data_IF_121979838116
#
_entry.id   IF_121979838116
#
_cell.length_a   1.000
_cell.length_b   1.000
_cell.length_c   1.000
_cell.angle_alpha   90.00
_cell.angle_beta   90.00
_cell.angle_gamma   90.00
#
_symmetry.space_group_name_H-M   'P 1'
#
loop_
_entity.id
_entity.type
_entity.pdbx_description
1 polymer ?
#
# COMPACT_ATOMS: atom_id res chain seq x y z
N UNK A 1 -14.37 -17.75 -5.43
CA UNK A 1 -14.40 -16.60 -6.73
C UNK A 1 -15.07 -15.00 -6.44
N UNK A 2 -13.72 -14.23 -5.69
CA UNK A 2 -14.28 -12.85 -5.77
C UNK A 2 -14.32 -12.38 -6.71
N UNK A 3 -15.28 -12.18 -7.35
CA UNK A 3 -15.52 -11.13 -8.45
C UNK A 3 -14.67 -9.49 -8.00
N UNK A 4 -13.98 -9.24 -9.61
CA UNK A 4 -13.49 -7.82 -9.18
C UNK A 4 -14.82 -6.91 -8.85
N UNK A 5 -15.75 -6.89 -8.55
CA UNK A 5 -16.89 -5.96 -7.62
C UNK A 5 -16.43 -5.93 -6.21
N UNK A 6 -15.63 -6.00 -5.97
CA UNK A 6 -15.94 -6.34 -4.71
C UNK A 6 -14.71 -4.99 -3.63
N UNK A 7 -14.49 -3.84 -4.35
CA UNK A 7 -14.18 -2.92 -3.30
C UNK A 7 -14.53 -1.82 -3.25
N UNK A 8 -15.07 -1.33 -2.20
CA UNK A 8 -15.63 0.36 -2.03
C UNK A 8 -14.90 0.62 -1.28
N UNK A 9 -14.98 2.19 -2.18
CA UNK A 9 -13.51 2.95 -1.23
C UNK A 9 -13.75 3.12 -0.01
N UNK A 10 -13.73 2.90 1.43
CA UNK A 10 -13.99 3.50 2.65
C UNK A 10 -12.90 3.94 3.32
N UNK A 11 -11.82 4.38 2.62
CA UNK A 11 -10.56 5.01 2.84
C UNK A 11 -11.03 6.14 3.05
N UNK A 12 -12.06 6.76 1.74
CA UNK A 12 -12.22 8.53 1.65
C UNK A 12 -13.75 8.15 1.46
N UNK A 13 -14.34 7.30 2.29
CA UNK A 13 -16.05 7.26 2.55
C UNK A 13 -16.13 8.55 2.66
N UNK A 14 -17.43 9.19 2.37
CA UNK A 14 -18.20 10.59 2.92
C UNK A 14 -18.44 10.45 4.48
N UNK A 15 -18.42 11.65 5.45
CA UNK A 15 -19.34 11.64 6.74
C UNK A 15 -20.53 11.13 6.19
N UNK A 16 -20.97 10.64 7.47
CA UNK A 16 -22.50 10.45 7.44
C UNK A 16 -22.76 9.02 6.48
N UNK A 17 -21.78 8.13 6.30
CA UNK A 17 -21.81 6.96 5.48
C UNK A 17 -22.40 6.34 6.56
N UNK A 18 -21.88 5.80 7.79
CA UNK A 18 -22.77 5.53 9.12
C UNK A 18 -23.85 5.01 9.28
N UNK A 19 -24.59 6.48 9.09
CA UNK A 19 -25.69 6.74 9.33
C UNK A 19 -26.78 6.16 8.44
N UNK A 20 -26.34 6.48 7.06
CA UNK A 20 -26.89 5.80 5.95
C UNK A 20 -27.15 4.28 5.52
N UNK A 21 -26.06 3.82 6.55
CA UNK A 21 -25.62 2.08 6.60
C UNK A 21 -26.52 1.62 7.60
N UNK A 22 -26.63 2.52 8.65
CA UNK A 22 -26.91 2.18 10.02
C UNK A 22 -28.90 2.31 9.53
N UNK A 23 -29.53 2.82 8.67
CA UNK A 23 -30.74 3.21 8.42
C UNK A 23 -31.25 2.41 7.39
N UNK A 24 -30.43 1.92 6.56
CA UNK A 24 -30.50 0.61 5.39
C UNK A 24 -30.32 -0.74 5.94
N UNK A 25 -29.87 -0.99 7.30
CA UNK A 25 -29.44 -2.23 7.76
C UNK A 25 -31.60 -2.30 9.39
N UNK A 26 -31.63 -1.19 9.46
CA UNK A 26 -32.18 -0.99 10.71
C UNK A 26 -33.88 -1.06 10.37
N UNK A 27 -34.10 -0.19 8.97
CA UNK A 27 -35.36 0.81 8.46
C UNK A 27 -35.70 1.57 9.84
N UNK A 28 -34.89 2.21 10.39
CA UNK A 28 -35.09 3.13 11.37
C UNK A 28 -34.14 4.53 11.53
N UNK A 29 -34.41 5.30 11.13
CA UNK A 29 -33.91 6.89 11.49
C UNK A 29 -32.97 6.66 11.98
N UNK A 30 -31.42 7.47 12.21
CA UNK A 30 -30.39 7.83 12.82
C UNK A 30 -30.62 9.38 12.81
N UNK A 31 -31.72 10.18 12.18
CA UNK A 31 -31.19 11.88 12.57
C UNK A 31 -32.24 11.98 13.42
N UNK A 32 -33.50 11.20 14.00
CA UNK A 32 -34.24 11.36 14.79
C UNK A 32 -33.77 11.49 16.18
N UNK A 33 -33.10 11.18 16.33
CA UNK A 33 -32.73 9.94 17.56
C UNK A 33 -31.92 10.99 18.47
N UNK A 34 -31.73 10.67 20.07
CA UNK A 34 -31.00 11.81 21.00
C UNK A 34 -29.68 12.27 20.49
N UNK A 35 -29.45 13.43 20.64
CA UNK A 35 -28.18 14.14 19.98
C UNK A 35 -26.93 13.85 21.55
N UNK A 36 -25.99 13.54 20.90
CA UNK A 36 -24.84 13.89 21.56
C UNK A 36 -23.43 14.46 21.08
N UNK A 37 -23.87 15.66 20.93
CA UNK A 37 -22.69 16.13 19.62
C UNK A 37 -23.80 16.17 18.46
N UNK A 38 -22.14 15.87 17.24
CA UNK A 38 -22.49 15.19 15.94
C UNK A 38 -22.79 14.25 16.31
N UNK A 39 -22.71 13.16 17.29
CA UNK A 39 -23.38 11.86 17.63
C UNK A 39 -24.71 11.59 17.59
N UNK A 40 -24.71 10.50 17.18
CA UNK A 40 -26.43 9.86 17.32
C UNK A 40 -26.45 8.67 18.46
N UNK A 41 -27.36 8.34 19.41
CA UNK A 41 -27.74 7.65 20.16
C UNK A 41 -28.69 6.75 19.91
N UNK A 42 -28.31 5.18 18.96
CA UNK A 42 -29.33 4.44 18.69
C UNK A 42 -29.60 3.26 19.19
N UNK A 43 -30.39 2.00 18.46
CA UNK A 43 -30.72 0.96 19.00
C UNK A 43 -29.25 -0.32 18.35
N UNK A 44 -28.90 -0.68 19.43
CA UNK A 44 -27.63 -1.61 18.11
C UNK A 44 -28.38 -2.39 17.44
N UNK A 45 -27.63 -2.41 16.44
CA UNK A 45 -28.15 -3.58 14.88
C UNK A 45 -27.80 -4.87 15.34
N UNK A 46 -26.47 -4.96 16.32
CA UNK A 46 -26.09 -6.36 16.49
C UNK A 46 -26.65 -7.62 16.61
N UNK A 47 -26.62 -8.67 16.05
CA UNK A 47 -27.52 -9.72 16.08
C UNK A 47 -27.47 -10.67 16.91
N UNK A 48 -26.62 -10.63 18.20
CA UNK A 48 -26.18 -11.01 19.24
C UNK A 48 -26.94 -10.19 20.28
N UNK A 49 -27.50 -9.16 19.87
CA UNK A 49 -28.05 -7.85 21.10
C UNK A 49 -29.62 -7.50 21.17
N UNK A 50 -30.63 -8.13 21.76
CA UNK A 50 -31.70 -7.49 21.58
C UNK A 50 -32.44 -5.71 22.36
N UNK A 51 -31.50 -4.96 21.28
CA UNK A 51 -31.77 -3.74 22.16
C UNK A 51 -32.73 -3.40 22.25
N UNK A 52 -33.60 -2.89 23.46
CA UNK A 52 -35.13 -1.71 23.99
C UNK A 52 -34.53 -0.86 23.96
N UNK A 53 -33.54 -0.36 24.10
CA UNK A 53 -33.10 0.92 24.65
C UNK A 53 -31.64 1.65 24.14
N UNK A 54 -31.82 2.54 23.05
CA UNK A 54 -31.00 3.10 22.29
C UNK A 54 -29.71 3.11 23.34
N UNK A 55 -28.41 2.39 22.64
CA UNK A 55 -27.26 1.56 23.72
C UNK A 55 -26.16 1.88 22.99
N UNK A 56 -26.30 2.27 21.35
CA UNK A 56 -25.21 2.23 20.56
C UNK A 56 -24.97 4.28 19.99
N UNK A 57 -23.59 4.29 19.80
CA UNK A 57 -23.45 5.80 19.30
C UNK A 57 -22.87 5.66 18.47
N UNK A 58 -23.31 6.19 17.24
CA UNK A 58 -22.69 6.59 15.81
C UNK A 58 -21.94 8.04 15.51
N UNK A 59 -20.96 7.94 15.15
CA UNK A 59 -20.38 8.90 14.78
C UNK A 59 -20.30 9.07 13.29
N UNK A 60 -20.73 10.15 12.75
CA UNK A 60 -20.76 10.47 11.23
C UNK A 60 -19.42 11.23 10.84
N UNK A 61 -18.93 12.14 11.47
CA UNK A 61 -17.58 12.28 11.00
C UNK A 61 -16.35 11.34 10.76
N UNK A 62 -16.56 10.28 11.10
CA UNK A 62 -15.82 9.50 11.58
C UNK A 62 -15.90 8.04 10.90
N UNK A 63 -16.97 8.02 10.60
CA UNK A 63 -17.75 7.11 10.22
C UNK A 63 -17.56 5.63 11.24
N UNK A 64 -17.76 5.89 12.34
CA UNK A 64 -17.54 4.83 13.54
C UNK A 64 -18.34 4.40 14.10
N UNK A 65 -19.31 3.37 14.71
CA UNK A 65 -19.81 2.79 16.22
C UNK A 65 -19.02 2.44 17.18
N UNK A 66 -19.87 2.23 18.52
CA UNK A 66 -19.62 1.92 19.51
C UNK A 66 -21.05 1.37 20.42
N UNK A 67 -21.42 0.32 20.59
CA UNK A 67 -22.58 -0.13 21.85
C UNK A 67 -22.05 -0.29 23.07
N UNK A 68 -22.48 0.46 24.14
CA UNK A 68 -22.04 0.63 25.40
C UNK A 68 -23.04 -0.30 26.46
N UNK A 69 -23.60 -1.05 26.00
CA UNK A 69 -24.33 -2.34 26.38
C UNK A 69 -23.54 -3.00 27.42
N UNK A 70 -23.65 -3.12 28.81
CA UNK A 70 -22.95 -4.91 29.35
C UNK A 70 -23.28 -5.74 28.52
N UNK A 71 -22.24 -6.08 28.17
CA UNK A 71 -22.24 -7.83 27.29
C UNK A 71 -22.24 -7.60 26.04
N UNK A 72 -22.28 -6.31 24.91
CA UNK A 72 -22.36 -6.36 23.97
C UNK A 72 -21.33 -5.88 23.53
N UNK A 73 -20.72 -4.92 23.54
CA UNK A 73 -19.73 -3.73 23.50
C UNK A 73 -19.08 -3.80 22.09
N UNK A 74 -20.22 -4.41 20.92
CA UNK A 74 -19.00 -4.06 19.59
C UNK A 74 -18.92 -2.71 18.75
N UNK A 75 -18.00 -2.63 18.66
CA UNK A 75 -17.56 -1.43 17.55
C UNK A 75 -16.60 -1.67 16.78
N UNK A 76 -16.46 -0.35 16.12
CA UNK A 76 -14.91 -0.49 15.01
C UNK A 76 -16.16 0.84 14.07
N UNK A 77 -15.71 0.53 12.22
CA UNK A 77 -16.40 1.35 11.42
C UNK A 77 -17.64 0.75 10.73
N UNK A 78 -17.78 1.47 9.59
CA UNK A 78 -19.18 0.67 8.79
C UNK A 78 -19.35 -0.70 8.61
N UNK A 79 -18.63 -1.28 7.53
CA UNK A 79 -18.69 -2.81 7.65
C UNK A 79 -18.44 -3.39 8.88
N UNK A 80 -17.82 -3.35 10.06
CA UNK A 80 -18.15 -3.82 11.02
C UNK A 80 -19.42 -3.61 12.04
N UNK A 81 -20.11 -2.47 11.60
CA UNK A 81 -21.75 -2.66 12.47
C UNK A 81 -22.53 -3.89 11.49
N UNK A 82 -22.07 -3.86 9.79
CA UNK A 82 -22.99 -4.51 9.25
C UNK A 82 -22.56 -6.62 9.68
N UNK A 83 -21.03 -6.37 9.75
CA UNK A 83 -20.83 -7.40 10.13
C UNK A 83 -21.78 -7.90 11.73
N UNK A 84 -21.59 -7.13 12.63
CA UNK A 84 -22.47 -7.48 13.94
C UNK A 84 -23.48 -7.87 13.76
N UNK A 85 -24.50 -7.06 12.87
CA UNK A 85 -26.06 -6.97 12.43
C UNK A 85 -26.05 -8.50 11.90
N UNK A 86 -25.48 -9.51 11.57
CA UNK A 86 -25.76 -10.56 11.11
C UNK A 86 -26.16 -10.73 9.67
N UNK A 87 -26.73 -9.25 8.91
CA UNK A 87 -27.70 -9.30 7.85
C UNK A 87 -27.29 -9.38 6.22
N UNK A 88 -25.85 -9.59 6.46
CA UNK A 88 -24.57 -9.71 5.45
C UNK A 88 -24.72 -11.76 5.14
N UNK A 89 -25.25 -12.42 5.99
CA UNK A 89 -25.33 -14.12 5.55
C UNK A 89 -26.51 -14.20 4.84
N UNK A 90 -27.08 -13.41 4.25
CA UNK A 90 -28.75 -14.43 3.36
C UNK A 90 -27.98 -13.71 2.01
N UNK A 91 -26.95 -12.79 1.25
CA UNK A 91 -26.67 -12.85 -0.09
C UNK A 91 -25.75 -13.61 -0.61
N UNK A 92 -25.12 -15.01 0.24
CA UNK A 92 -24.09 -15.91 -0.28
C UNK A 92 -23.89 -17.10 0.81
N UNK A 93 -23.87 -18.44 1.05
CA UNK A 93 -23.94 -19.05 1.73
C UNK A 93 -22.15 -19.28 1.95
N UNK A 94 -21.80 -17.96 2.41
CA UNK A 94 -20.05 -17.57 2.92
C UNK A 94 -20.17 -17.65 4.45
N UNK A 95 -19.22 -17.78 5.12
CA UNK A 95 -19.12 -17.42 6.33
C UNK A 95 -18.37 -15.88 6.31
N UNK A 96 -19.27 -15.02 7.38
CA UNK A 96 -19.18 -14.13 7.71
C UNK A 96 -18.12 -13.23 7.47
N UNK A 97 -17.72 -12.47 6.84
CA UNK A 97 -16.49 -11.30 6.38
C UNK A 97 -16.68 -9.99 6.50
N UNK A 98 -15.95 -9.34 6.21
CA UNK A 98 -16.13 -7.50 5.55
C UNK A 98 -16.00 -7.71 4.38
N UNK A 99 -16.04 -8.48 3.79
CA UNK A 99 -15.94 -8.27 1.73
C UNK A 99 -17.51 -8.73 1.62
N UNK A 100 -17.90 -9.57 2.45
CA UNK A 100 -20.07 -9.35 2.06
C UNK A 100 -20.70 -8.34 2.49
N UNK A 101 -19.86 -8.10 3.67
CA UNK A 101 -20.39 -6.39 4.49
C UNK A 101 -20.42 -5.40 3.73
N UNK A 102 -19.32 -5.06 2.47
CA UNK A 102 -19.07 -4.56 1.50
C UNK A 102 -20.16 -4.39 0.18
N UNK A 103 -20.40 -5.49 0.07
CA UNK A 103 -20.96 -6.09 -1.24
C UNK A 103 -22.40 -5.69 -0.81
N UNK A 104 -22.75 -5.98 0.51
CA UNK A 104 -24.04 -5.68 0.95
C UNK A 104 -24.52 -4.09 1.28
N UNK A 105 -23.20 -3.53 1.44
CA UNK A 105 -23.51 -1.71 1.55
C UNK A 105 -23.79 -1.32 -0.02
N UNK A 106 -22.90 -1.52 -0.73
CA UNK A 106 -22.65 -0.63 -1.76
C UNK A 106 -23.94 -1.37 -2.43
N UNK A 107 -24.65 -2.12 -2.42
CA UNK A 107 -26.02 -2.45 -2.98
C UNK A 107 -26.99 -1.75 -2.34
N UNK A 108 -27.23 -1.63 -1.14
CA UNK A 108 -28.37 -1.08 -0.28
C UNK A 108 -27.94 0.04 -0.32
N UNK A 109 -27.07 0.83 -0.90
CA UNK A 109 -27.02 2.29 -1.35
C UNK A 109 -26.72 2.67 -2.30
N UNK A 110 -26.84 2.02 -3.33
CA UNK A 110 -26.19 1.97 -4.65
C UNK A 110 -25.38 2.78 -4.89
N UNK A 111 -23.75 2.62 -4.57
CA UNK A 111 -23.06 3.28 -4.43
C UNK A 111 -21.86 3.09 -5.88
N UNK A 112 -21.28 4.08 -6.46
CA UNK A 112 -20.67 3.20 -7.70
C UNK A 112 -19.76 2.32 -7.05
N UNK A 113 -18.95 1.19 -7.91
CA UNK A 113 -17.84 0.62 -7.87
C UNK A 113 -16.82 1.67 -7.54
N UNK A 114 -15.66 0.99 -6.75
CA UNK A 114 -14.40 1.55 -6.86
C UNK A 114 -13.88 1.84 -8.33
N UNK A 115 -13.95 2.95 -9.11
CA UNK A 115 -13.14 3.36 -10.44
C UNK A 115 -12.14 2.31 -10.45
N UNK A 116 -10.89 1.80 -9.39
CA UNK A 116 -10.01 0.91 -9.63
C UNK A 116 -11.08 -0.58 -9.66
N UNK A 117 -11.54 -1.11 -8.98
CA UNK A 117 -13.16 -2.29 -9.35
C UNK A 117 -12.95 -2.17 -10.79
N UNK A 118 -13.11 -1.29 -11.48
CA UNK A 118 -13.42 -1.41 -12.94
C UNK A 118 -12.77 -1.80 -14.08
N UNK A 119 -11.25 -1.83 -13.61
CA UNK A 119 -9.73 -2.34 -14.36
C UNK A 119 -9.45 -3.65 -14.32
N UNK A 120 -9.57 -4.26 -14.89
CA UNK A 120 -9.27 -5.87 -15.33
C UNK A 120 -8.05 -5.90 -14.20
N UNK A 121 -8.36 -6.54 -12.59
CA UNK A 121 -8.09 -7.71 -11.76
C UNK A 121 -7.25 -8.61 -12.20
N UNK A 122 -5.94 -8.66 -12.29
CA UNK A 122 -5.74 -9.97 -12.37
C UNK A 122 -6.42 -10.89 -11.24
N UNK A 123 -6.87 -11.96 -12.37
CA UNK A 123 -8.06 -12.97 -11.42
C UNK A 123 -6.99 -13.74 -10.71
N UNK A 124 -8.10 -13.60 -8.81
CA UNK A 124 -7.01 -14.25 -7.73
C UNK A 124 -7.65 -15.91 -8.28
N UNK A 125 -6.43 -16.52 -8.22
CA UNK A 125 -6.65 -18.04 -8.38
C UNK A 125 -6.91 -18.39 -6.95
N UNK A 126 -7.82 -19.58 -6.61
CA UNK A 126 -9.30 -19.60 -5.39
C UNK A 126 -8.17 -21.22 -5.02
N UNK A 127 -6.95 -21.40 -5.71
CA UNK A 127 -6.12 -22.55 -4.99
C UNK A 127 -4.45 -21.39 -4.21
N UNK A 128 -4.56 -20.03 -4.52
CA UNK A 128 -3.74 -18.79 -3.98
C UNK A 128 -3.54 -18.70 -2.44
N UNK A 129 -4.20 -19.69 -2.00
CA UNK A 129 -4.74 -19.27 -0.21
C UNK A 129 -3.79 -20.31 0.38
N UNK A 130 -2.85 -20.98 0.38
CA UNK A 130 -1.82 -21.42 0.78
C UNK A 130 -0.22 -21.92 -0.26
N UNK A 131 -0.37 -21.31 -1.31
CA UNK A 131 0.60 -21.78 -2.79
C UNK A 131 1.69 -21.16 -2.89
N UNK A 132 2.77 -21.72 -2.16
CA UNK A 132 4.09 -21.06 -2.35
C UNK A 132 4.55 -21.17 -3.64
N UNK A 133 4.89 -19.84 -4.54
CA UNK A 133 4.74 -19.75 -5.43
C UNK A 133 6.37 -20.34 -5.94
N UNK A 134 5.76 -21.43 -7.03
CA UNK A 134 6.60 -22.71 -7.51
C UNK A 134 7.22 -21.78 -8.63
N UNK A 135 8.65 -21.19 -8.51
CA UNK A 135 9.12 -21.26 -10.30
C UNK A 135 10.10 -22.54 -9.69
N UNK A 136 10.15 -22.90 -11.59
CA UNK A 136 11.19 -23.79 -12.42
C UNK A 136 12.19 -23.47 -12.63
N UNK A 137 13.31 -23.79 -12.28
CA UNK A 137 14.72 -23.36 -12.75
C UNK A 137 15.10 -22.27 -11.79
N UNK A 138 14.33 -22.43 -10.84
CA UNK A 138 14.77 -20.98 -9.93
C UNK A 138 16.22 -20.84 -9.31
N UNK A 139 16.48 -19.54 -9.81
CA UNK A 139 17.80 -18.86 -9.38
C UNK A 139 17.86 -17.82 -8.79
N UNK A 140 19.14 -17.48 -7.63
CA UNK A 140 19.23 -16.35 -7.33
C UNK A 140 19.63 -15.21 -7.98
N UNK A 141 18.72 -13.97 -8.20
CA UNK A 141 18.95 -13.16 -9.06
C UNK A 141 19.38 -12.25 -8.71
N UNK A 142 18.97 -11.14 -7.28
CA UNK A 142 19.85 -10.38 -6.55
C UNK A 142 19.61 -10.52 -4.83
N UNK A 143 20.40 -10.18 -3.90
CA UNK A 143 20.21 -9.82 -2.63
C UNK A 143 20.59 -8.32 -1.98
N UNK A 144 19.44 -8.16 -1.58
CA UNK A 144 19.19 -7.01 -0.97
C UNK A 144 19.51 -6.78 1.01
N UNK A 145 20.63 -6.66 1.52
CA UNK A 145 20.82 -5.87 2.55
C UNK A 145 19.85 -4.48 3.76
N UNK A 146 19.23 -5.03 4.51
CA UNK A 146 18.56 -3.70 4.98
C UNK A 146 19.12 -3.15 6.58
N UNK A 147 20.11 -2.63 6.53
CA UNK A 147 20.39 -2.50 7.45
C UNK A 147 20.02 -0.94 8.50
N UNK A 148 19.85 -1.23 9.66
CA UNK A 148 20.02 0.00 10.35
C UNK A 148 20.93 1.39 10.55
N UNK A 149 21.04 2.54 11.35
CA UNK A 149 21.35 3.25 11.05
C UNK A 149 23.31 3.27 11.81
N UNK A 150 22.86 1.91 12.36
CA UNK A 150 24.21 1.73 13.34
C UNK A 150 24.99 0.36 12.31
N UNK A 151 24.48 0.25 11.12
CA UNK A 151 24.82 -0.18 10.48
C UNK A 151 24.21 -2.23 10.65
N UNK A 152 23.82 -2.48 11.49
CA UNK A 152 23.96 -3.94 11.71
C UNK A 152 22.78 -4.27 10.65
N UNK A 153 22.58 -5.47 10.77
CA UNK A 153 21.31 -6.23 9.20
C UNK A 153 20.33 -6.42 10.38
N UNK A 154 19.64 -5.59 10.23
CA UNK A 154 18.05 -5.91 10.08
C UNK A 154 17.29 -7.35 9.31
N UNK A 155 17.34 -7.32 8.57
CA UNK A 155 16.63 -8.60 7.42
C UNK A 155 17.50 -8.01 5.92
N UNK A 156 17.51 -9.58 5.07
CA UNK A 156 17.71 -9.46 3.78
C UNK A 156 16.45 -9.98 3.17
N UNK A 157 16.19 -9.27 1.62
CA UNK A 157 15.57 -9.13 0.77
C UNK A 157 16.42 -10.09 -0.52
N UNK A 158 15.58 -11.58 -0.82
CA UNK A 158 16.70 -12.14 -2.09
C UNK A 158 15.51 -12.44 -3.00
N UNK A 159 16.05 -11.56 -4.48
CA UNK A 159 15.31 -12.00 -5.39
C UNK A 159 15.42 -12.84 -6.21
N UNK A 160 14.41 -14.22 -6.36
CA UNK A 160 14.72 -15.30 -7.53
C UNK A 160 14.39 -14.90 -8.33
N UNK A 161 14.31 -15.65 -9.73
CA UNK A 161 13.97 -15.51 -11.13
C UNK A 161 13.86 -17.27 -11.33
N UNK A 162 12.95 -17.40 -12.24
CA UNK A 162 12.90 -18.80 -13.14
C UNK A 162 11.45 -18.91 -13.99
N UNK A 163 11.24 -19.84 -14.75
CA UNK A 163 10.40 -20.15 -15.65
C UNK A 163 8.93 -20.21 -14.80
N UNK A 164 7.91 -19.78 -15.06
CA UNK A 164 6.62 -20.09 -14.36
C UNK A 164 6.44 -21.07 -14.51
N UNK A 165 5.75 -21.94 -13.01
CA UNK A 165 5.34 -23.46 -12.94
C UNK A 165 4.00 -23.17 -14.32
N UNK A 166 3.25 -22.31 -14.08
CA UNK A 166 1.64 -22.15 -14.99
C UNK A 166 1.77 -21.40 -16.07
N UNK A 167 1.37 -21.38 -17.16
CA UNK A 167 0.85 -20.42 -18.73
C UNK A 167 0.76 -19.06 -17.69
N UNK A 168 1.35 -18.11 -17.74
CA UNK A 168 0.91 -16.68 -17.05
C UNK A 168 1.28 -16.54 -15.64
N UNK A 169 1.68 -17.52 -15.17
CA UNK A 169 2.32 -17.52 -14.09
C UNK A 169 3.42 -16.18 -13.80
N UNK A 170 3.77 -16.04 -12.46
CA UNK A 170 5.17 -15.03 -11.93
C UNK A 170 6.07 -15.60 -12.29
N UNK A 171 7.40 -14.60 -12.83
CA UNK A 171 8.63 -15.23 -13.24
C UNK A 171 9.63 -15.00 -11.99
N UNK A 172 8.95 -14.38 -11.14
CA UNK A 172 10.43 -13.34 -9.90
C UNK A 172 9.32 -14.10 -8.53
N UNK A 173 10.71 -14.41 -7.74
CA UNK A 173 10.09 -14.50 -6.38
C UNK A 173 10.68 -13.64 -5.32
N UNK A 174 10.17 -13.54 -4.18
CA UNK A 174 11.23 -12.90 -3.20
C UNK A 174 10.91 -13.54 -1.61
N UNK A 175 12.23 -13.62 -1.06
CA UNK A 175 12.41 -14.11 0.10
C UNK A 175 12.97 -13.45 1.43
N UNK A 176 12.19 -13.02 2.18
CA UNK A 176 13.05 -12.18 3.43
C UNK A 176 13.44 -13.38 4.35
N UNK A 177 14.77 -12.75 4.66
CA UNK A 177 15.34 -13.95 5.87
C UNK A 177 15.68 -12.68 7.12
N UNK A 178 15.59 -13.05 8.26
CA UNK A 178 16.09 -12.33 9.48
C UNK A 178 17.15 -12.91 10.21
N UNK A 179 18.26 -12.43 10.44
CA UNK A 179 19.33 -13.03 10.98
C UNK A 179 19.18 -13.34 12.89
N UNK A 180 19.48 -14.31 13.33
CA UNK A 180 19.49 -14.87 14.67
C UNK A 180 20.76 -14.79 15.44
N UNK A 181 20.46 -14.20 16.58
CA UNK A 181 21.99 -14.43 17.44
C UNK A 181 22.72 -15.79 17.40
N UNK A 182 22.24 -17.05 17.39
CA UNK A 182 22.45 -18.04 16.60
C UNK A 182 23.28 -17.96 15.42
N UNK A 183 23.12 -17.73 14.52
CA UNK A 183 23.87 -17.60 13.65
C UNK A 183 22.89 -18.02 11.97
N UNK A 184 21.76 -18.51 12.97
CA UNK A 184 20.42 -19.22 11.59
C UNK A 184 19.54 -18.07 11.35
N UNK A 185 18.87 -18.21 10.16
CA UNK A 185 18.12 -17.61 9.47
C UNK A 185 16.61 -17.31 9.41
N UNK A 186 15.37 -16.65 10.09
CA UNK A 186 13.92 -16.77 10.09
C UNK A 186 13.52 -16.60 8.77
N UNK A 187 12.23 -17.00 8.21
CA UNK A 187 11.35 -16.56 7.08
C UNK A 187 10.42 -16.25 7.15
N UNK A 188 10.34 -15.95 8.31
CA UNK A 188 8.80 -15.55 9.06
C UNK A 188 9.54 -13.67 9.83
N UNK A 189 8.86 -12.38 9.50
CA UNK A 189 9.12 -11.44 10.40
C UNK A 189 9.24 -11.72 12.12
N UNK A 190 10.07 -11.01 12.49
CA UNK A 190 9.93 -11.29 14.16
C UNK A 190 9.22 -10.07 14.45
N UNK A 191 8.64 -9.99 15.73
CA UNK A 191 7.52 -8.93 16.00
C UNK A 191 8.25 -7.41 16.53
N UNK A 192 10.05 -7.71 17.16
CA UNK A 192 10.39 -6.77 17.07
C UNK A 192 11.33 -6.01 16.06
N UNK A 193 11.23 -6.72 15.05
CA UNK A 193 11.80 -6.45 13.92
C UNK A 193 11.01 -5.23 12.46
N UNK A 194 11.01 -3.97 13.06
CA UNK A 194 10.29 -3.02 11.85
C UNK A 194 11.07 -2.93 11.03
N UNK A 195 10.29 -2.84 9.76
CA UNK A 195 10.68 -2.24 8.26
C UNK A 195 11.27 -1.39 8.56
N UNK A 196 11.80 -1.13 7.72
CA UNK A 196 13.06 -0.26 6.96
C UNK A 196 13.31 0.27 5.81
N UNK A 197 13.54 1.32 5.25
CA UNK A 197 14.37 1.89 3.65
C UNK A 197 16.01 0.65 3.21
N UNK A 198 15.76 0.69 2.12
CA UNK A 198 16.57 0.05 1.30
C UNK A 198 17.94 0.69 1.61
N UNK A 199 19.14 0.51 2.10
CA UNK A 199 20.07 1.60 1.45
C UNK A 199 19.72 2.99 2.83
N UNK A 200 19.32 2.50 4.14
CA UNK A 200 18.93 3.49 5.31
C UNK A 200 20.06 4.17 5.80
N UNK A 201 21.18 4.07 6.08
CA UNK A 201 22.72 4.48 6.60
C UNK A 201 23.16 5.29 5.34
N UNK A 202 22.60 5.18 4.28
CA UNK A 202 23.81 5.53 3.04
C UNK A 202 22.10 6.83 2.55
N UNK A 203 20.69 6.74 2.97
CA UNK A 203 20.30 7.41 2.48
C UNK A 203 20.12 9.14 3.55
N UNK A 204 20.31 8.57 5.03
CA UNK A 204 20.03 9.49 6.50
C UNK A 204 21.23 9.87 6.23
N UNK A 205 22.41 9.45 5.47
CA UNK A 205 24.16 10.08 5.81
C UNK A 205 23.48 11.63 4.36
N UNK A 206 22.75 10.98 3.41
CA UNK A 206 22.74 12.06 2.40
C UNK A 206 21.99 12.87 2.35
N UNK A 207 21.04 12.39 3.10
CA UNK A 207 19.57 13.96 3.91
C UNK A 207 20.67 14.93 4.35
N UNK A 208 21.75 14.68 5.29
CA UNK A 208 22.07 15.53 6.36
C UNK A 208 23.08 16.36 5.27
N UNK A 209 23.67 15.63 4.45
CA UNK A 209 24.44 16.42 3.12
C UNK A 209 23.87 17.25 2.27
N UNK A 210 22.14 17.71 2.45
CA UNK A 210 21.81 18.39 1.86
C UNK A 210 21.48 17.82 0.30
N UNK A 211 21.79 16.76 0.15
CA UNK A 211 21.64 15.63 -0.70
C UNK A 211 20.07 15.67 -1.58
N UNK A 212 20.06 15.57 -3.00
CA UNK A 212 18.89 14.66 -3.61
C UNK A 212 18.88 13.36 -3.49
N UNK A 213 17.73 12.74 -3.16
CA UNK A 213 17.67 11.61 -2.76
C UNK A 213 16.34 10.60 -3.36
N UNK A 214 16.30 9.55 -4.42
CA UNK A 214 15.75 9.14 -5.23
C UNK A 214 14.76 8.02 -4.42
N UNK A 215 13.75 7.66 -4.28
CA UNK A 215 13.20 6.95 -4.07
C UNK A 215 12.28 5.97 -4.94
N UNK A 216 12.55 5.32 -5.55
CA UNK A 216 12.00 4.12 -6.43
C UNK A 216 11.28 2.91 -5.42
N UNK A 217 10.43 2.20 -6.34
CA UNK A 217 9.72 1.26 -5.93
C UNK A 217 10.21 -0.50 -5.82
N UNK A 218 11.24 -0.31 -6.10
CA UNK A 218 12.30 -1.92 -6.42
C UNK A 218 13.55 -1.75 -5.67
N UNK A 219 14.59 -2.76 -5.07
CA UNK A 219 15.76 -2.16 -4.41
C UNK A 219 16.25 -2.47 -5.72
N UNK A 220 16.18 -3.36 -6.52
CA UNK A 220 17.03 -3.72 -7.96
C UNK A 220 17.10 -2.37 -8.82
N UNK A 221 16.47 -1.54 -8.49
CA UNK A 221 15.97 -0.27 -9.43
C UNK A 221 17.05 1.07 -8.80
N UNK A 222 16.96 0.84 -7.51
CA UNK A 222 17.83 1.68 -6.31
C UNK A 222 18.95 1.43 -6.77
N UNK A 223 19.86 -0.13 -6.92
CA UNK A 223 21.01 -0.61 -7.43
C UNK A 223 21.98 0.05 -8.69
N UNK A 224 20.74 0.06 -9.43
CA UNK A 224 20.94 0.26 -10.75
C UNK A 224 21.31 2.33 -10.67
N UNK A 225 20.60 3.01 -9.78
CA UNK A 225 20.90 4.06 -9.98
C UNK A 225 22.06 4.83 -9.15
N UNK A 226 22.18 3.64 -7.62
CA UNK A 226 23.21 3.59 -7.15
C UNK A 226 24.71 3.70 -8.13
N UNK A 227 24.85 2.81 -8.73
CA UNK A 227 25.63 2.06 -10.14
C UNK A 227 25.77 3.55 -10.99
N UNK A 228 24.91 4.74 -11.10
CA UNK A 228 25.21 5.96 -12.02
C UNK A 228 25.55 7.06 -11.30
N UNK A 229 25.94 6.75 -9.83
CA UNK A 229 26.12 7.82 -8.99
C UNK A 229 25.19 8.20 -8.70
N UNK A 230 23.49 8.27 -8.28
CA UNK A 230 23.17 8.74 -7.79
C UNK A 230 22.47 8.66 -6.25
N UNK A 231 22.35 9.17 -5.37
CA UNK A 231 21.48 8.83 -4.22
C UNK A 231 20.07 7.73 -4.51
N UNK A 232 19.86 6.82 -4.20
CA UNK A 232 18.84 5.82 -4.34
C UNK A 232 18.13 4.83 -3.27
N UNK A 233 17.13 4.87 -3.32
CA UNK A 233 16.74 4.07 -1.55
C UNK A 233 15.50 3.39 -2.64
N UNK A 234 14.76 2.31 -1.49
CA UNK A 234 13.29 2.25 -1.59
C UNK A 234 12.88 1.66 -0.19
N UNK A 235 11.71 1.24 -0.52
CA UNK A 235 10.53 0.88 0.38
C UNK A 235 10.74 -0.87 0.58
N UNK A 236 10.66 -1.59 1.93
CA UNK A 236 10.56 -3.18 1.44
C UNK A 236 9.14 -3.24 0.92
N UNK A 237 9.45 -4.80 0.56
CA UNK A 237 8.19 -5.58 0.12
C UNK A 237 7.67 -5.14 -1.03
N UNK A 238 7.93 -4.19 -1.31
CA UNK A 238 7.94 -3.60 -2.85
C UNK A 238 6.66 -2.41 -3.22
N UNK A 239 5.93 -2.40 -4.25
CA UNK A 239 5.13 -1.18 -4.65
C UNK A 239 3.94 -1.10 -3.69
N UNK A 240 3.71 -2.82 -3.11
CA UNK A 240 2.70 -2.25 -2.07
C UNK A 240 2.62 -2.12 -0.60
N UNK A 241 3.86 -1.82 -0.06
CA UNK A 241 4.55 -1.14 1.11
C UNK A 241 3.70 0.19 0.97
N UNK A 242 2.82 0.48 2.32
CA UNK A 242 2.39 1.76 2.75
C UNK A 242 3.49 2.28 3.68
N UNK A 243 4.44 3.21 3.35
CA UNK A 243 5.23 4.11 3.99
C UNK A 243 4.23 4.90 4.98
N UNK A 244 4.99 4.48 6.22
CA UNK A 244 4.54 5.26 7.39
C UNK A 244 5.26 6.42 7.41
N UNK A 245 4.05 7.90 7.34
CA UNK A 245 4.40 9.43 7.90
C UNK A 245 5.52 9.07 8.94
N UNK A 246 5.87 8.34 9.71
CA UNK A 246 7.07 8.11 10.80
C UNK A 246 8.42 8.15 9.81
N UNK A 247 8.29 7.97 8.73
CA UNK A 247 9.68 7.84 7.86
C UNK A 247 10.11 8.92 7.36
N UNK A 248 9.32 10.45 7.52
CA UNK A 248 9.59 11.23 7.14
C UNK A 248 11.10 11.78 7.80
N UNK A 249 11.33 11.47 9.61
CA UNK A 249 12.61 11.84 9.97
C UNK A 249 13.73 11.42 8.84
N UNK A 250 13.74 10.20 7.90
CA UNK A 250 15.04 9.77 7.38
C UNK A 250 15.65 10.42 6.45
N UNK A 251 14.48 11.72 5.52
CA UNK A 251 15.29 11.96 4.68
C UNK A 251 15.40 14.19 5.42
N UNK A 252 15.02 13.95 6.63
CA UNK A 252 15.01 15.54 7.34
C UNK A 252 16.45 15.75 6.87
N UNK A 253 16.69 17.11 6.37
CA UNK A 253 18.20 18.05 5.56
C UNK A 253 18.40 17.95 4.36
N UNK A 254 17.44 16.58 3.75
CA UNK A 254 17.87 16.37 1.97
C UNK A 254 17.51 17.39 1.15
N UNK A 255 17.92 18.33 0.18
CA UNK A 255 17.73 19.30 -0.57
C UNK A 255 16.91 18.66 -1.46
N UNK A 256 16.25 17.29 -1.56
CA UNK A 256 14.74 16.73 -2.35
C UNK A 256 14.85 15.74 -1.94
N UNK A 257 13.41 15.11 -1.85
CA UNK A 257 13.49 13.86 -2.43
C UNK A 257 12.49 13.48 -3.20
N UNK A 258 13.09 12.76 -4.46
CA UNK A 258 12.37 12.80 -6.22
C UNK A 258 11.55 10.95 -5.43
N UNK A 259 10.44 11.05 -6.21
CA UNK A 259 10.05 9.86 -5.93
C UNK A 259 9.36 9.64 -7.43
N UNK A 260 9.64 8.44 -7.99
CA UNK A 260 9.93 7.96 -9.30
C UNK A 260 9.16 7.16 -9.01
N UNK A 261 7.90 6.89 -10.12
CA UNK A 261 6.58 5.82 -10.51
C UNK A 261 7.61 5.04 -11.38
N UNK A 262 6.77 3.91 -11.10
CA UNK A 262 6.75 3.19 -12.91
C UNK A 262 6.06 3.40 -13.92
N UNK A 263 6.31 3.12 -14.77
CA UNK A 263 4.87 3.36 -16.08
C UNK A 263 3.88 3.22 -16.52
N UNK A 264 3.03 2.75 -15.32
CA UNK A 264 1.84 2.01 -15.28
C UNK A 264 0.71 2.96 -14.27
N UNK A 265 -0.33 2.80 -14.31
CA UNK A 265 -1.23 3.64 -13.26
C UNK A 265 -1.00 3.39 -11.85
N UNK A 266 -0.77 1.93 -11.54
CA UNK A 266 -0.60 1.57 -10.26
C UNK A 266 0.73 2.29 -9.33
N UNK A 267 1.77 2.12 -10.43
CA UNK A 267 3.12 3.09 -9.94
C UNK A 267 2.86 4.12 -9.50
N UNK A 268 2.21 4.97 -10.95
CA UNK A 268 1.64 5.94 -10.23
C UNK A 268 0.99 6.96 -9.13
N UNK A 269 0.10 5.66 -9.29
CA UNK A 269 -0.92 6.29 -7.92
C UNK A 269 -0.77 5.77 -6.57
N UNK A 270 0.60 5.25 -6.74
CA UNK A 270 1.76 4.59 -5.55
C UNK A 270 2.92 5.63 -5.42
N UNK A 271 3.36 6.02 -6.37
CA UNK A 271 4.09 7.11 -6.26
C UNK A 271 3.61 8.76 -5.26
N UNK A 272 1.96 8.84 -5.95
CA UNK A 272 1.49 9.91 -5.36
C UNK A 272 1.13 9.95 -3.81
N UNK A 273 0.36 8.40 -3.20
CA UNK A 273 0.60 7.99 -2.26
C UNK A 273 1.94 8.15 -1.34
N UNK A 274 3.04 8.27 -1.59
CA UNK A 274 4.36 8.01 -0.81
C UNK A 274 4.68 9.41 -1.09
N UNK A 275 4.08 10.67 -2.43
CA UNK A 275 4.26 11.94 -1.69
C UNK A 275 3.76 12.56 -0.74
N UNK A 276 2.54 12.32 -0.90
CA UNK A 276 1.72 12.63 0.35
C UNK A 276 1.66 12.14 1.58
N UNK A 277 2.12 10.66 2.32
CA UNK A 277 2.70 10.03 2.94
C UNK A 277 4.37 10.98 3.46
N UNK A 278 4.91 11.50 3.36
CA UNK A 278 6.69 11.87 3.04
C UNK A 278 5.92 13.50 2.89
N UNK A 279 5.25 14.05 3.23
CA UNK A 279 5.47 15.30 2.63
C UNK A 279 5.88 16.41 3.99
N UNK A 280 6.28 17.33 3.41
CA UNK A 280 7.79 18.11 3.87
C UNK A 280 8.97 16.77 4.83
N UNK A 281 9.19 15.79 4.34
CA UNK A 281 10.15 15.03 4.47
C UNK A 281 11.45 15.58 4.04
N UNK A 282 11.70 16.21 3.21
CA UNK A 282 12.50 17.04 2.39
C UNK A 282 12.40 18.96 2.09
N UNK A 283 13.70 19.13 1.68
CA UNK A 283 12.90 20.86 1.26
C UNK A 283 12.10 20.37 0.24
N UNK A 284 12.57 19.72 -1.29
CA UNK A 284 11.58 19.99 -2.19
C UNK A 284 10.78 18.23 -2.16
N UNK A 285 10.06 17.73 -1.84
CA UNK A 285 9.48 15.83 -2.23
C UNK A 285 8.55 16.48 -3.47
N UNK A 286 8.81 15.62 -4.45
CA UNK A 286 8.56 15.71 -5.46
C UNK A 286 7.92 14.37 -6.23
N UNK A 287 7.02 13.92 -6.83
CA UNK A 287 6.96 12.78 -7.99
C UNK A 287 7.65 13.29 -9.28
N UNK A 288 8.95 12.80 -9.25
CA UNK A 288 9.39 13.06 -10.85
C UNK A 288 8.81 11.90 -11.57
N UNK A 289 8.17 11.70 -12.56
CA UNK A 289 8.08 11.23 -13.96
C UNK A 289 8.55 11.12 -14.69
N UNK A 290 9.70 10.62 -15.50
CA UNK A 290 10.38 10.84 -16.26
C UNK A 290 10.18 10.48 -17.75
N UNK A 291 8.87 9.86 -17.86
CA UNK A 291 8.30 9.69 -19.06
C UNK A 291 6.17 9.43 -18.65
N UNK A 292 6.07 10.75 -18.89
CA UNK A 292 4.93 10.63 -18.58
C UNK A 292 3.81 10.49 -19.85
N UNK A 293 4.52 10.72 -21.44
CA UNK A 293 3.97 10.34 -22.27
C UNK A 293 3.69 8.93 -22.40
N UNK A 294 4.29 7.62 -21.62
CA UNK A 294 4.19 6.40 -21.88
C UNK A 294 2.99 6.36 -21.24
N UNK A 295 1.95 5.63 -21.98
CA UNK A 295 0.63 5.62 -21.93
C UNK A 295 0.79 4.04 -21.56
N UNK A 296 -0.48 4.02 -19.96
CA UNK A 296 -0.77 2.63 -19.47
C UNK A 296 -1.09 1.62 -19.58
N UNK A 297 -0.77 0.79 -20.86
CA UNK A 297 -1.28 0.25 -21.73
C UNK A 297 0.48 -1.41 -21.75
N UNK A 298 1.41 -0.26 -21.68
CA UNK A 298 3.11 -1.20 -21.28
C UNK A 298 2.97 -1.57 -20.21
N UNK A 299 3.32 -3.08 -20.02
CA UNK A 299 3.84 -3.71 -18.63
C UNK A 299 4.64 -3.42 -18.33
N UNK A 300 4.77 -2.43 -17.01
CA UNK A 300 6.09 -1.79 -15.90
C UNK A 300 7.18 -1.54 -17.27
N UNK A 301 7.23 -0.29 -17.79
CA UNK A 301 8.58 0.38 -18.01
C UNK A 301 9.04 1.20 -17.38
N UNK A 302 10.50 0.55 -16.64
CA UNK A 302 10.80 2.06 -15.42
C UNK A 302 12.20 1.96 -15.57
N UNK A 303 12.91 2.50 -14.20
CA UNK A 303 14.16 2.56 -14.02
C UNK A 303 15.25 1.51 -14.79
N UNK A 304 14.81 0.09 -14.13
CA UNK A 304 15.18 -1.16 -14.26
C UNK A 304 14.88 -2.01 -16.00
N UNK A 305 14.56 -1.02 -16.43
CA UNK A 305 14.15 -1.14 -18.22
C UNK A 305 15.06 -0.37 -19.03
N UNK A 306 14.91 1.19 -18.37
CA UNK A 306 15.95 1.93 -19.38
C UNK A 306 17.47 2.11 -19.15
N UNK A 307 17.90 1.64 -17.75
CA UNK A 307 19.33 1.63 -17.66
C UNK A 307 19.90 0.51 -18.38
N UNK A 308 19.29 -0.73 -18.30
CA UNK A 308 19.81 -2.02 -19.40
C UNK A 308 19.67 -1.94 -20.40
N UNK A 309 18.32 -1.13 -20.82
CA UNK A 309 18.37 -0.82 -22.63
C UNK A 309 19.54 0.25 -23.14
N UNK A 310 20.11 1.30 -22.28
CA UNK A 310 20.93 1.79 -22.95
C UNK A 310 22.08 1.37 -22.63
N UNK A 311 22.52 0.57 -21.54
CA UNK A 311 23.62 -0.27 -22.03
C UNK A 311 23.80 -1.58 -22.91
N UNK A 312 22.70 -1.80 -23.00
CA UNK A 312 22.80 -2.91 -24.18
C UNK A 312 22.96 -2.50 -25.70
N UNK A 313 22.54 -0.98 -25.83
CA UNK A 313 22.82 -0.35 -27.22
C UNK A 313 24.49 0.08 -27.25
N UNK A 314 24.92 0.24 -26.28
CA UNK A 314 26.21 0.21 -25.64
C UNK A 314 26.37 2.34 -25.63
N UNK A 315 25.53 2.40 -24.69
CA UNK A 315 25.15 3.93 -24.18
C UNK A 315 26.12 4.10 -22.93
N UNK A 316 27.25 4.37 -22.89
CA UNK A 316 27.75 4.44 -21.05
C UNK A 316 27.15 5.40 -20.26
N UNK A 317 27.50 4.78 -19.31
CA UNK A 317 26.76 5.06 -17.75
C UNK A 317 26.85 6.58 -17.68
N UNK A 318 27.72 6.77 -17.95
CA UNK A 318 28.05 8.74 -17.45
C UNK A 318 26.88 9.69 -18.41
N UNK A 319 26.70 9.12 -19.60
CA UNK A 319 25.88 9.51 -20.59
C UNK A 319 24.21 9.19 -20.38
N UNK A 320 23.68 8.06 -19.78
CA UNK A 320 22.77 7.69 -19.28
C UNK A 320 22.46 8.72 -17.76
N UNK A 321 23.74 8.49 -16.85
CA UNK A 321 23.39 9.47 -15.67
C UNK A 321 22.81 11.11 -15.98
N UNK A 322 23.76 11.77 -17.04
CA UNK A 322 23.40 13.19 -17.22
C UNK A 322 22.02 13.20 -18.10
N UNK A 323 21.85 12.41 -18.97
CA UNK A 323 20.23 12.15 -19.61
C UNK A 323 18.78 12.13 -18.13
N UNK A 324 19.18 11.28 -17.25
CA UNK A 324 18.75 11.34 -16.17
C UNK A 324 18.56 12.91 -15.01
N UNK A 325 19.75 13.15 -14.94
CA UNK A 325 19.78 14.07 -14.00
C UNK A 325 18.87 14.82 -15.16
N UNK A 326 18.93 15.43 -16.35
CA UNK A 326 18.67 16.71 -17.11
C UNK A 326 16.81 16.59 -16.68
N UNK A 327 16.70 15.06 -16.75
CA UNK A 327 15.21 14.80 -16.53
C UNK A 327 14.21 15.29 -15.05
N UNK A 328 15.54 14.72 -13.89
CA UNK A 328 15.30 15.13 -12.65
C UNK A 328 14.94 16.66 -12.68
N UNK A 329 16.37 17.12 -13.11
CA UNK A 329 16.77 18.94 -12.80
C UNK A 329 14.89 19.59 -13.30
N UNK A 330 14.64 19.36 -14.59
CA UNK A 330 13.58 20.10 -14.96
C UNK A 330 12.28 19.42 -14.28
N UNK A 331 12.06 18.32 -13.44
CA UNK A 331 10.80 17.97 -12.59
C UNK A 331 11.33 19.09 -11.23
N UNK A 332 12.39 19.34 -10.65
CA UNK A 332 12.71 19.84 -9.22
C UNK A 332 12.49 21.33 -9.93
N UNK A 333 13.01 22.07 -11.16
CA UNK A 333 12.33 23.23 -11.32
C UNK A 333 11.07 23.42 -11.63
N UNK A 334 10.63 22.49 -11.78
CA UNK A 334 9.31 22.82 -12.24
C UNK A 334 7.88 22.63 -10.62
N UNK A 335 8.75 22.46 -9.77
CA UNK A 335 8.20 22.48 -8.32
C UNK A 335 8.78 23.68 -7.64
N UNK A 336 9.73 24.14 -7.47
CA UNK A 336 10.20 25.26 -7.42
C UNK A 336 9.78 26.90 -7.39
#
# INVERSE_FOLDING_TARGET
MTTAADTLDLNHAPPGLIFRAYESLTGRSAIGTRVYGECRMVRCPAANHDDEHPSCKLNPARNTFICFAAGCGVRGGVLDMIVASGRHSEISGVRSDRHAAARWLQAALALPPDPAALLPQPEADPEDRNGRIKLLDEFLFSTHDYRRLNSELAYRVQRFHGKPAKPGGRTKRFKTWYPRPDGRWLTHRPADVEPILYLLPETYTAARAHRVIILVEGEYKADLLVQLGFVATSAPFGGSFVIPPTWRWYFEGAYALLIIPDCDIPGRREAARRREALDGAARHTIVCDPWPERRARSRGYDIGNFIPAQRAAGIPDEATAAELRLMFEAHLRSAA
#
